data_IF_559093000464
#
_entry.id   IF_559093000464
#
_cell.length_a   1.000
_cell.length_b   1.000
_cell.length_c   1.000
_cell.angle_alpha   90.00
_cell.angle_beta   90.00
_cell.angle_gamma   90.00
#
_symmetry.space_group_name_H-M   'P 1'
#
loop_
_entity.id
_entity.type
_entity.pdbx_description
1 polymer ?
#
# COMPACT_ATOMS: atom_id res chain seq x y z
N UNK A 1 7.33 15.00 2.55
CA UNK A 1 6.77 14.05 1.94
C UNK A 1 5.47 14.56 2.30
N UNK A 2 4.31 15.24 1.40
CA UNK A 2 3.32 15.62 2.23
C UNK A 2 2.27 15.48 1.72
N UNK A 3 2.07 14.38 1.36
CA UNK A 3 1.18 13.63 0.35
C UNK A 3 0.87 12.48 1.45
N UNK A 4 -0.49 12.09 1.98
CA UNK A 4 -0.88 10.43 2.50
C UNK A 4 -1.29 9.70 0.70
N UNK A 5 -0.71 8.27 0.51
CA UNK A 5 -1.37 8.34 -0.55
C UNK A 5 -2.45 7.20 -0.54
N UNK A 6 -3.54 7.44 -0.95
CA UNK A 6 -5.02 6.79 -1.38
C UNK A 6 -4.12 5.52 -1.38
N UNK A 7 -4.73 4.22 -0.94
CA UNK A 7 -5.02 2.51 -1.16
C UNK A 7 -6.67 2.74 -1.76
N UNK A 8 -6.88 2.18 -2.72
CA UNK A 8 -7.96 1.50 -3.54
C UNK A 8 -8.15 0.27 -3.60
N UNK A 9 -9.24 -0.10 -2.98
CA UNK A 9 -9.30 -1.92 -3.76
C UNK A 9 -10.74 -1.82 -4.00
N UNK A 10 -11.14 -2.49 -5.04
CA UNK A 10 -12.72 -2.76 -5.50
C UNK A 10 -13.28 -1.35 -5.96
N UNK A 11 -12.80 -0.24 -6.14
CA UNK A 11 -12.84 0.93 -6.16
C UNK A 11 -13.56 1.48 -5.38
N UNK A 12 -12.93 0.91 -3.97
CA UNK A 12 -13.12 1.93 -2.52
C UNK A 12 -11.88 2.26 -2.27
N UNK A 13 -11.54 3.25 -1.41
CA UNK A 13 -10.51 3.91 -0.64
C UNK A 13 -10.55 3.07 0.63
N UNK A 14 -9.52 2.08 0.98
CA UNK A 14 -9.66 1.05 1.85
C UNK A 14 -8.62 1.69 2.53
N UNK A 15 -7.69 2.73 2.23
CA UNK A 15 -6.73 2.89 3.62
C UNK A 15 -5.64 3.58 2.92
N UNK A 16 -4.37 4.74 3.63
CA UNK A 16 -3.37 5.41 3.40
C UNK A 16 -2.60 5.08 3.16
N UNK A 17 -1.52 5.13 2.58
CA UNK A 17 -0.15 5.10 2.94
C UNK A 17 0.28 6.16 3.37
N UNK A 18 1.16 5.97 4.40
CA UNK A 18 1.83 7.30 5.64
C UNK A 18 3.23 7.43 5.15
N UNK A 19 3.81 6.42 4.80
CA UNK A 19 5.64 6.42 4.42
C UNK A 19 5.65 5.26 3.17
N UNK A 20 6.17 5.67 2.32
CA UNK A 20 6.94 4.92 1.15
C UNK A 20 8.23 4.88 1.27
N UNK A 21 9.23 3.68 1.42
CA UNK A 21 10.36 3.92 0.88
C UNK A 21 11.25 2.83 0.24
N UNK A 22 12.46 2.96 -0.84
CA UNK A 22 12.79 2.21 -1.85
C UNK A 22 13.38 0.97 -0.73
N UNK A 23 13.63 -0.46 -1.08
CA UNK A 23 14.44 -0.70 -0.56
C UNK A 23 15.16 -1.63 -1.46
N UNK A 24 16.77 -1.58 -1.51
CA UNK A 24 17.55 -2.01 -2.39
C UNK A 24 17.52 -3.49 -2.48
N UNK A 25 17.43 -3.73 -1.10
CA UNK A 25 17.39 -4.91 -0.60
C UNK A 25 16.47 -5.79 -1.28
N UNK A 26 14.98 -5.96 -1.81
CA UNK A 26 13.91 -6.58 -2.37
C UNK A 26 13.95 -5.83 -3.34
N UNK A 27 14.68 -5.15 -4.43
CA UNK A 27 14.48 -4.35 -5.12
C UNK A 27 13.18 -3.84 -5.38
N UNK A 28 12.38 -3.32 -4.79
CA UNK A 28 11.16 -3.18 -4.28
C UNK A 28 10.62 -1.93 -3.23
N UNK A 29 9.46 -0.78 -4.00
CA UNK A 29 9.06 0.06 -3.40
C UNK A 29 8.21 -0.99 -2.28
N UNK A 30 8.70 -0.60 -1.03
CA UNK A 30 7.62 -0.70 0.61
C UNK A 30 7.67 0.14 1.06
N UNK A 31 5.84 -0.12 1.46
CA UNK A 31 5.19 0.66 2.14
C UNK A 31 4.61 0.75 3.16
N UNK A 32 4.60 1.50 4.17
CA UNK A 32 3.53 1.04 5.33
C UNK A 32 2.48 1.97 5.09
N UNK A 33 1.12 1.59 5.40
CA UNK A 33 -0.02 2.34 5.74
C UNK A 33 -1.26 1.66 6.79
N UNK A 34 -1.90 2.75 6.65
CA UNK A 34 -3.32 1.62 7.46
C UNK A 34 -4.38 1.54 6.87
N UNK A 35 -4.69 0.83 6.94
CA UNK A 35 -5.64 0.11 6.04
C UNK A 35 -6.69 -0.17 6.74
N UNK A 36 -8.30 -0.12 6.85
CA UNK A 36 -9.20 -0.49 7.18
C UNK A 36 -9.42 -1.93 7.65
N UNK A 37 -9.35 -2.72 8.92
CA UNK A 37 -9.77 -3.78 9.07
C UNK A 37 -10.62 -4.60 8.35
N UNK A 38 -11.68 -4.11 7.83
CA UNK A 38 -12.61 -4.76 7.03
C UNK A 38 -12.80 -4.86 5.96
N UNK A 39 -11.23 -4.51 5.37
CA UNK A 39 -10.91 -5.22 3.88
C UNK A 39 -9.41 -5.37 3.93
N UNK A 40 -8.74 -6.30 5.31
CA UNK A 40 -7.49 -6.39 5.60
C UNK A 40 -7.19 -7.34 4.61
N UNK A 41 -7.84 -8.65 3.55
CA UNK A 41 -8.03 -9.78 3.64
C UNK A 41 -6.70 -9.84 2.75
N UNK A 42 -5.42 -10.80 3.72
CA UNK A 42 -3.96 -11.11 2.87
C UNK A 42 -4.53 -11.74 1.81
N UNK A 43 -3.72 -11.06 0.71
CA UNK A 43 -3.22 -11.39 -0.70
C UNK A 43 -4.39 -10.23 -1.72
N UNK A 44 -4.73 -9.15 -1.16
CA UNK A 44 -6.22 -8.67 -1.52
C UNK A 44 -5.05 -7.73 -2.45
N UNK A 45 -5.31 -7.59 -3.63
CA UNK A 45 -4.60 -6.92 -5.11
C UNK A 45 -5.35 -5.48 -4.81
N UNK A 46 -4.50 -4.12 -4.05
CA UNK A 46 -5.08 -2.88 -4.19
C UNK A 46 -3.94 -1.78 -4.86
N UNK A 47 -4.44 -0.92 -5.17
CA UNK A 47 -4.10 0.01 -6.04
C UNK A 47 -3.88 1.46 -5.21
N UNK A 48 -2.29 1.70 -5.30
CA UNK A 48 -1.51 2.83 -4.41
C UNK A 48 -1.39 3.75 -5.14
N UNK A 49 -2.45 5.07 -5.31
CA UNK A 49 -2.53 6.30 -6.45
C UNK A 49 -0.58 7.27 -5.50
N UNK A 50 0.00 7.16 -6.21
CA UNK A 50 1.13 7.63 -5.90
C UNK A 50 1.40 8.68 -6.42
N UNK A 51 2.14 10.13 -6.54
CA UNK A 51 2.51 10.92 -7.57
C UNK A 51 3.31 10.53 -8.88
N UNK A 52 3.80 9.38 -8.98
CA UNK A 52 4.37 8.81 -10.01
C UNK A 52 3.14 8.15 -10.93
N UNK A 53 1.89 8.14 -10.56
CA UNK A 53 0.71 7.11 -11.03
C UNK A 53 0.40 6.26 -10.15
N UNK A 54 -0.33 5.89 -10.46
CA UNK A 54 -1.13 4.40 -9.99
C UNK A 54 -0.58 3.19 -9.78
N UNK A 55 0.41 2.63 -8.79
CA UNK A 55 0.67 1.35 -8.39
C UNK A 55 -0.17 0.33 -8.28
N UNK A 56 0.71 -1.02 -8.31
CA UNK A 56 -0.75 -2.08 -8.28
C UNK A 56 0.88 -2.53 -7.07
N UNK A 57 0.01 -2.95 -5.89
CA UNK A 57 0.47 -3.61 -4.49
C UNK A 57 -0.33 -4.48 -4.08
N UNK A 58 0.24 -5.35 -3.10
CA UNK A 58 -0.58 -6.75 -2.60
C UNK A 58 -0.27 -6.08 -0.80
N UNK A 59 -1.84 -6.77 -0.21
CA UNK A 59 -2.18 -6.56 1.21
C UNK A 59 -1.06 -7.77 1.82
N UNK A 60 -0.26 -7.37 2.32
CA UNK A 60 0.17 -8.23 3.79
C UNK A 60 -0.03 -8.04 4.63
N UNK A 61 -0.84 -9.18 5.44
CA UNK A 61 -1.11 -9.06 6.80
C UNK A 61 0.76 -8.75 8.06
N UNK A 62 1.44 -9.69 7.71
CA UNK A 62 2.58 -9.68 8.03
C UNK A 62 4.12 -8.88 7.73
N UNK A 63 4.87 -8.20 7.49
CA UNK A 63 6.15 -7.48 7.22
C UNK A 63 7.34 -8.41 7.37
N UNK A 64 7.12 -8.56 8.98
CA UNK A 64 8.20 -9.21 9.77
C UNK A 64 8.15 -11.00 9.63
N UNK A 65 8.96 -11.81 8.85
CA UNK A 65 8.98 -13.13 9.30
C UNK A 65 10.56 -12.80 8.50
#
# INVERSE_FOLDING_TARGET
>A
CDRWWPIIANDKQVGRVSSAAYSPDFKTNVAVGMVKMTHWDENTKVQVVTNNGVRDAIVKESFWI
#
